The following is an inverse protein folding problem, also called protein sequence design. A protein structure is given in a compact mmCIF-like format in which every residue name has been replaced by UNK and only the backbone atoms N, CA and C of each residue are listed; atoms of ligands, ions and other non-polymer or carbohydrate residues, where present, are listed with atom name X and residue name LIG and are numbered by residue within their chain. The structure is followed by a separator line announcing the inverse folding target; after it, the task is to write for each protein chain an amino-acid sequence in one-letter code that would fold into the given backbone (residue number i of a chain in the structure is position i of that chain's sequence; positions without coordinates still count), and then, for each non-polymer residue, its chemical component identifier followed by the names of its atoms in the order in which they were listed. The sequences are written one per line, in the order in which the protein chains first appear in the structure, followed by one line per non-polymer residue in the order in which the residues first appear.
data_IF_594611075927
#
_entry.id   IF_594611075927
#
_cell.length_a   1.000
_cell.length_b   1.000
_cell.length_c   1.000
_cell.angle_alpha   90.00
_cell.angle_beta   90.00
_cell.angle_gamma   90.00
#
_symmetry.space_group_name_H-M   'P 1'
#
loop_
_entity.id
_entity.type
_entity.pdbx_description
1 polymer ?
#
# COMPACT_ATOMS: atom_id res chain seq x y z
N UNK A 1 2.11 5.03 -22.38
CA UNK A 1 2.50 3.99 -22.12
C UNK A 1 1.92 3.36 -20.86
N UNK A 2 0.76 2.83 -20.80
CA UNK A 2 0.08 2.08 -19.74
C UNK A 2 1.17 1.63 -18.11
N UNK A 3 0.93 1.80 -17.47
CA UNK A 3 1.44 1.59 -16.12
C UNK A 3 1.50 0.60 -15.74
N UNK A 4 3.07 -0.02 -15.70
CA UNK A 4 3.46 -1.37 -15.19
C UNK A 4 2.31 -2.14 -13.85
N UNK A 5 1.39 -1.27 -13.25
CA UNK A 5 0.84 -1.88 -12.43
C UNK A 5 -0.72 -2.51 -12.87
N UNK A 6 -1.26 -1.75 -14.40
CA UNK A 6 -2.11 -2.63 -15.02
C UNK A 6 -1.50 -3.87 -15.02
N UNK A 7 -0.34 -4.14 -15.66
CA UNK A 7 0.13 -5.52 -16.03
C UNK A 7 0.55 -6.34 -14.47
N UNK A 8 0.74 -5.72 -13.17
CA UNK A 8 0.58 -6.64 -12.23
C UNK A 8 -0.53 -7.28 -11.91
N UNK A 9 -1.49 -6.53 -12.11
CA UNK A 9 -3.02 -7.20 -11.32
C UNK A 9 -3.64 -7.56 -12.47
N UNK A 10 -3.55 -7.77 -14.21
CA UNK A 10 -4.17 -8.33 -15.19
C UNK A 10 -3.46 -10.04 -15.12
N UNK A 11 -2.82 -10.65 -14.07
CA UNK A 11 -2.38 -11.70 -14.05
C UNK A 11 -3.28 -12.58 -12.48
N UNK A 12 -3.62 -12.18 -11.89
CA UNK A 12 -4.23 -12.29 -10.71
C UNK A 12 -6.03 -12.87 -11.22
N UNK A 13 -6.74 -12.78 -12.27
CA UNK A 13 -7.58 -12.86 -13.28
C UNK A 13 -7.93 -13.78 -13.91
N UNK A 14 -6.99 -14.67 -14.16
CA UNK A 14 -7.37 -15.78 -14.98
C UNK A 14 -8.04 -17.28 -14.38
N UNK A 15 -8.26 -17.27 -13.08
CA UNK A 15 -8.31 -18.44 -12.67
C UNK A 15 -9.36 -18.93 -11.35
N UNK A 16 -10.51 -17.65 -11.71
CA UNK A 16 -11.81 -17.47 -10.50
C UNK A 16 -12.55 -17.12 -11.43
N UNK A 17 -13.93 -17.92 -10.84
CA UNK A 17 -15.52 -17.25 -11.18
C UNK A 17 -15.78 -15.71 -10.79
N UNK A 18 -15.98 -14.90 -12.11
CA UNK A 18 -16.17 -13.01 -12.09
C UNK A 18 -17.47 -12.77 -10.82
N UNK A 19 -17.29 -12.86 -9.85
CA UNK A 19 -17.56 -12.22 -8.93
C UNK A 19 -18.81 -10.63 -9.50
N UNK A 20 -19.91 -10.80 -9.87
CA UNK A 20 -20.67 -9.98 -10.50
C UNK A 20 -22.00 -9.36 -9.56
N UNK A 21 -21.16 -8.49 -8.49
CA UNK A 21 -22.16 -7.58 -7.39
C UNK A 21 -21.35 -7.86 -6.03
N UNK A 22 -22.23 -6.81 -5.31
CA UNK A 22 -21.65 -6.33 -4.13
C UNK A 22 -21.57 -7.58 -3.30
N UNK A 23 -21.88 -8.47 -2.52
CA UNK A 23 -21.74 -9.81 -1.67
C UNK A 23 -20.36 -10.63 -1.88
N UNK A 24 -19.55 -10.22 -2.50
CA UNK A 24 -17.97 -10.67 -2.27
C UNK A 24 -17.38 -9.56 -1.53
N UNK A 25 -17.35 -8.36 -1.57
CA UNK A 25 -16.65 -7.72 -0.71
C UNK A 25 -17.29 -7.94 0.87
N UNK A 26 -16.28 -8.64 1.48
CA UNK A 26 -16.28 -8.93 2.71
C UNK A 26 -15.61 -7.90 3.40
N UNK A 27 -16.05 -7.12 4.36
CA UNK A 27 -14.82 -5.63 4.99
C UNK A 27 -14.13 -6.54 5.91
N UNK A 28 -12.76 -6.00 5.19
CA UNK A 28 -10.91 -6.63 5.82
C UNK A 28 -11.62 -7.12 7.41
N UNK A 29 -11.81 -8.43 7.34
CA UNK A 29 -11.25 -8.51 8.69
C UNK A 29 -10.25 -8.17 9.84
N UNK A 30 -10.81 -8.46 10.92
CA UNK A 30 -9.77 -7.56 11.71
C UNK A 30 -8.20 -8.07 12.26
N UNK A 31 -7.44 -8.61 10.76
CA UNK A 31 -5.79 -8.72 10.57
C UNK A 31 -5.27 -7.87 11.32
N UNK A 32 -6.10 -6.43 11.91
CA UNK A 32 -4.88 -5.94 12.62
C UNK A 32 -5.05 -5.84 14.35
N UNK A 33 -6.24 -6.86 14.95
CA UNK A 33 -6.03 -7.76 16.11
C UNK A 33 -4.89 -8.50 16.46
N UNK A 34 -3.96 -9.17 15.14
CA UNK A 34 -3.12 -10.10 15.48
C UNK A 34 -1.57 -9.19 15.94
N UNK A 35 -1.18 -8.13 15.48
CA UNK A 35 -0.30 -7.36 15.73
C UNK A 35 -1.09 -5.68 15.84
N UNK A 36 -1.42 -5.46 17.11
CA UNK A 36 -1.80 -4.47 17.63
C UNK A 36 -0.22 -2.95 17.52
N UNK A 37 0.66 -3.80 17.61
CA UNK A 37 2.49 -2.91 17.50
C UNK A 37 1.98 -2.07 16.29
N UNK A 38 1.51 -2.65 15.28
CA UNK A 38 1.64 -1.76 13.96
C UNK A 38 0.84 -0.66 14.25
N UNK A 39 -0.35 -0.68 14.78
CA UNK A 39 -1.03 0.41 15.09
C UNK A 39 -0.55 1.66 15.58
N UNK A 40 0.53 1.28 16.78
CA UNK A 40 0.91 2.24 17.55
C UNK A 40 1.48 3.47 16.92
N UNK A 41 0.46 4.87 17.69
CA UNK A 41 1.32 6.49 16.84
C UNK A 41 0.57 6.47 15.90
N UNK A 42 -0.89 5.63 15.11
CA UNK A 42 -1.29 5.85 13.66
C UNK A 42 -2.71 5.41 14.02
N UNK A 43 -3.39 6.23 13.03
CA UNK A 43 -4.91 5.89 13.21
C UNK A 43 -5.97 6.58 13.92
N UNK A 44 -5.54 7.44 15.02
CA UNK A 44 -6.10 7.74 15.84
C UNK A 44 -6.83 9.19 15.65
N UNK A 45 -8.29 9.32 15.73
CA UNK A 45 -8.94 10.53 15.41
C UNK A 45 -9.38 10.87 13.97
N UNK A 46 -10.17 11.87 13.68
CA UNK A 46 -10.47 11.80 12.41
C UNK A 46 -9.66 12.50 11.05
N UNK A 47 -9.50 11.56 9.86
CA UNK A 47 -9.15 11.78 9.16
C UNK A 47 -7.52 10.68 8.97
N UNK A 48 -7.69 10.35 10.26
CA UNK A 48 -6.34 9.27 10.34
C UNK A 48 -6.71 8.14 9.59
N UNK A 49 -7.51 7.93 9.00
CA UNK A 49 -7.40 6.78 8.04
C UNK A 49 -7.97 6.58 6.74
N UNK A 50 -7.08 6.45 5.68
CA UNK A 50 -7.82 6.72 4.09
C UNK A 50 -8.17 5.42 3.73
N UNK A 51 -9.08 5.50 2.96
CA UNK A 51 -9.21 3.80 2.43
C UNK A 51 -9.92 3.98 1.14
N UNK A 52 -9.19 2.87 0.03
CA UNK A 52 -10.28 2.86 -0.89
C UNK A 52 -9.97 1.23 -1.79
N UNK A 53 -10.62 0.82 -2.59
CA UNK A 53 -10.25 -0.33 -3.41
C UNK A 53 -9.61 0.13 -4.56
N UNK A 54 -8.98 -1.03 -4.80
CA UNK A 54 -7.81 -0.90 -5.87
C UNK A 54 -8.88 -1.77 -6.70
N UNK A 55 -8.73 -1.31 -7.95
CA UNK A 55 -9.41 -1.94 -9.42
C UNK A 55 -8.70 -1.83 -10.82
N UNK A 56 -9.15 -3.07 -10.84
CA UNK A 56 -8.65 -2.81 -12.68
C UNK A 56 -9.76 -2.22 -13.43
N UNK A 57 -9.22 -0.98 -13.73
CA UNK A 57 -10.06 0.03 -14.35
C UNK A 57 -11.16 -0.55 -15.51
N UNK A 58 -10.53 -1.09 -16.14
CA UNK A 58 -11.16 -1.44 -17.76
C UNK A 58 -12.23 -2.54 -17.49
N UNK A 59 -11.62 -3.53 -16.43
CA UNK A 59 -12.50 -4.53 -16.15
C UNK A 59 -13.62 -4.45 -14.84
N UNK A 60 -13.47 -3.86 -14.48
CA UNK A 60 -13.92 -3.14 -12.73
C UNK A 60 -13.55 -4.48 -11.96
N UNK A 61 -12.23 -5.01 -12.07
CA UNK A 61 -12.26 -6.03 -10.85
C UNK A 61 -11.37 -5.73 -9.55
N UNK A 62 -11.78 -6.13 -8.60
CA UNK A 62 -11.83 -5.99 -7.13
C UNK A 62 -10.17 -6.33 -6.81
N UNK A 63 -9.43 -6.03 -7.15
CA UNK A 63 -7.97 -6.50 -6.29
C UNK A 63 -7.53 -6.40 -4.87
N UNK A 64 -7.74 -5.63 -4.45
CA UNK A 64 -7.14 -5.34 -2.70
C UNK A 64 -8.04 -4.21 -2.04
N UNK A 65 -8.51 -4.08 -0.88
CA UNK A 65 -9.03 -3.13 0.29
C UNK A 65 -7.63 -2.67 0.46
N UNK A 66 -7.30 -1.61 0.33
CA UNK A 66 -6.25 -0.82 0.67
C UNK A 66 -6.97 0.52 1.87
N UNK A 67 -6.11 0.49 2.64
CA UNK A 67 -6.18 1.40 3.95
C UNK A 67 -4.76 2.03 4.44
N UNK A 68 -4.62 3.41 4.76
CA UNK A 68 -3.08 3.84 5.18
C UNK A 68 -3.99 4.99 6.46
N UNK A 69 -2.92 4.19 7.35
CA UNK A 69 -3.26 4.42 8.82
C UNK A 69 -1.74 5.81 8.82
N UNK A 70 -2.63 6.80 9.31
CA UNK A 70 -1.42 7.99 9.66
C UNK A 70 -1.42 8.60 10.99
N UNK A 71 -0.24 8.95 11.00
CA UNK A 71 0.47 9.48 12.02
C UNK A 71 -0.59 11.12 12.54
N UNK A 72 -0.74 11.63 13.54
CA UNK A 72 -1.57 12.92 13.62
C UNK A 72 -1.44 14.11 12.77
N UNK A 73 -0.15 14.63 12.84
CA UNK A 73 0.52 15.32 11.96
C UNK A 73 -0.17 15.22 10.65
N UNK A 74 0.43 14.22 9.85
CA UNK A 74 -0.07 14.16 8.34
C UNK A 74 -1.99 13.73 8.35
N UNK A 75 -2.49 13.34 9.40
CA UNK A 75 -4.16 13.14 9.62
C UNK A 75 -4.42 14.76 9.30
N UNK A 76 -3.43 15.92 9.91
CA UNK A 76 -4.29 16.99 10.38
C UNK A 76 -4.27 17.77 9.16
N UNK A 77 -3.05 17.74 8.28
CA UNK A 77 -2.73 17.55 6.82
C UNK A 77 -4.21 17.01 6.13
N UNK A 78 -4.07 15.69 5.98
CA UNK A 78 -5.46 15.52 5.56
C UNK A 78 -7.41 16.25 5.68
N UNK A 79 -7.32 16.23 6.86
CA UNK A 79 -8.31 17.14 7.21
C UNK A 79 -8.46 18.52 6.76
N UNK A 80 -7.40 19.09 6.89
CA UNK A 80 -6.94 20.35 6.13
C UNK A 80 -7.49 20.57 4.85
N UNK A 81 -7.02 19.57 4.07
CA UNK A 81 -7.17 19.60 2.49
C UNK A 81 -8.35 19.19 1.99
N UNK A 82 -9.03 18.07 2.72
CA UNK A 82 -10.36 17.40 2.70
C UNK A 82 -11.60 18.34 2.76
N UNK A 83 -11.33 19.30 3.91
CA UNK A 83 -12.22 20.27 4.48
C UNK A 83 -12.73 21.21 2.60
N UNK A 84 -11.67 21.05 2.03
CA UNK A 84 -12.14 22.07 0.99
C UNK A 84 -12.22 21.32 -0.59
N UNK A 85 -13.09 21.94 -1.59
CA UNK A 85 -12.80 21.40 -2.91
C UNK A 85 -11.57 20.27 -3.29
N UNK A 86 -11.20 19.44 -4.39
CA UNK A 86 -10.37 19.07 -4.82
C UNK A 86 -9.73 19.84 -5.55
N UNK A 87 -8.40 19.83 -5.76
CA UNK A 87 -7.52 20.61 -6.34
C UNK A 87 -5.75 19.72 -6.81
N UNK A 88 -5.65 19.78 -7.80
CA UNK A 88 -3.76 19.63 -8.13
C UNK A 88 -3.34 20.39 -6.81
N UNK A 89 -3.19 21.56 -6.60
CA UNK A 89 -2.59 21.89 -5.30
C UNK A 89 -2.19 21.52 -4.15
N UNK A 90 -3.80 20.93 -3.63
CA UNK A 90 -3.79 19.85 -2.30
C UNK A 90 -3.29 19.17 -2.79
N UNK A 91 -3.99 18.12 -3.05
CA UNK A 91 -3.16 16.78 -4.04
C UNK A 91 -1.84 17.00 -3.79
N UNK A 92 -1.32 17.64 -4.04
CA UNK A 92 0.39 17.54 -4.37
C UNK A 92 0.57 17.90 -2.67
N UNK A 93 0.21 18.68 -2.08
CA UNK A 93 0.01 18.84 -0.71
C UNK A 93 -0.15 17.84 0.59
N UNK A 94 -1.23 16.69 0.00
CA UNK A 94 -1.41 15.85 0.81
C UNK A 94 0.00 14.65 0.20
N UNK A 95 0.28 14.47 -1.06
CA UNK A 95 1.30 13.76 -1.12
C UNK A 95 2.74 14.16 -0.73
N UNK A 96 2.95 15.13 -0.26
CA UNK A 96 4.23 15.73 0.09
C UNK A 96 4.06 15.31 2.06
N UNK A 97 2.52 15.61 2.52
CA UNK A 97 2.39 15.54 4.16
C UNK A 97 2.38 13.93 4.13
N UNK A 98 2.01 12.68 2.74
CA UNK A 98 2.59 11.61 3.30
C UNK A 98 4.04 10.96 3.30
N UNK A 99 4.70 11.30 2.10
CA UNK A 99 5.76 11.19 1.45
C UNK A 99 6.41 11.44 2.95
N UNK A 100 6.55 12.52 3.91
CA UNK A 100 7.22 12.98 4.76
C UNK A 100 6.19 12.58 6.63
N UNK A 101 5.05 11.79 6.03
CA UNK A 101 4.34 10.93 7.75
C UNK A 101 5.22 9.84 8.24
N UNK A 102 5.21 10.31 9.32
CA UNK A 102 6.29 9.20 10.49
C UNK A 102 5.57 9.63 11.87
N UNK A 103 4.84 7.80 12.69
CA UNK A 103 4.96 6.90 11.49
C UNK A 103 3.49 6.41 10.69
N UNK A 104 3.35 5.67 9.74
CA UNK A 104 2.57 5.34 8.59
C UNK A 104 2.55 3.86 9.10
N UNK A 105 1.10 3.08 8.58
CA UNK A 105 0.92 2.24 8.15
C UNK A 105 -0.03 1.96 6.82
N UNK A 106 0.61 1.39 6.12
CA UNK A 106 0.22 1.27 4.99
C UNK A 106 -0.86 -0.65 4.82
N UNK A 107 -1.92 -0.85 4.84
CA UNK A 107 -2.47 -2.51 4.62
C UNK A 107 -3.13 -2.44 3.38
N UNK A 108 -2.56 -3.35 3.02
CA UNK A 108 -3.33 -4.05 1.28
C UNK A 108 -4.05 -5.36 2.04
N UNK A 109 -5.31 -5.89 1.37
CA UNK A 109 -6.00 -7.50 1.61
C UNK A 109 -6.30 -7.67 -0.04
N UNK A 110 -5.78 -8.87 0.12
CA UNK A 110 -6.15 -9.01 -1.10
C UNK A 110 -7.31 -9.33 -1.34
N UNK A 111 -8.42 -8.89 -2.51
CA UNK A 111 -10.10 -9.61 -2.90
C UNK A 111 -9.64 -11.07 -3.59
N UNK A 112 -8.26 -10.78 -4.08
CA UNK A 112 -7.83 -12.00 -4.92
C UNK A 112 -6.59 -12.85 -4.94
N UNK A 113 -6.18 -14.32 -5.19
CA UNK A 113 -4.96 -14.85 -4.85
C UNK A 113 -4.35 -14.30 -6.57
N UNK A 114 -3.19 -15.49 -6.59
CA UNK A 114 -2.75 -14.86 -7.72
C UNK A 114 -0.87 -15.22 -7.34
N UNK A 115 0.00 -15.24 -8.73
CA UNK A 115 1.17 -15.62 -8.68
C UNK A 115 2.09 -14.56 -8.28
N UNK A 116 2.75 -14.81 -7.10
CA UNK A 116 3.89 -13.93 -6.09
C UNK A 116 4.52 -13.65 -6.99
N UNK A 117 5.26 -13.81 -7.95
CA UNK A 117 6.43 -13.38 -8.94
C UNK A 117 5.75 -12.37 -9.38
N UNK A 118 4.77 -11.78 -9.85
CA UNK A 118 4.63 -10.24 -10.60
C UNK A 118 4.49 -9.43 -9.48
N UNK A 119 3.94 -9.71 -8.04
CA UNK A 119 3.92 -8.95 -7.17
C UNK A 119 5.37 -8.14 -6.94
N UNK A 120 6.24 -9.65 -6.60
CA UNK A 120 7.56 -8.77 -6.10
C UNK A 120 7.86 -8.16 -7.52
N UNK A 121 7.64 -8.41 -8.71
CA UNK A 121 8.30 -7.57 -9.85
C UNK A 121 7.86 -6.58 -9.62
N UNK A 122 6.75 -6.01 -9.08
CA UNK A 122 6.19 -4.49 -9.17
C UNK A 122 6.39 -3.72 -8.20
N UNK A 123 6.89 -5.22 -7.16
CA UNK A 123 7.34 -3.93 -5.79
C UNK A 123 9.16 -3.58 -6.16
N UNK A 124 9.69 -4.50 -6.63
CA UNK A 124 10.69 -3.74 -7.28
C UNK A 124 10.90 -2.53 -8.19
N UNK A 125 10.13 -2.49 -9.21
CA UNK A 125 9.65 -1.74 -10.54
C UNK A 125 8.87 -0.69 -9.91
N UNK A 126 8.33 -0.75 -8.45
CA UNK A 126 7.70 0.59 -7.84
C UNK A 126 9.15 1.47 -6.76
N UNK A 127 9.66 0.80 -5.93
CA UNK A 127 11.18 1.08 -5.55
C UNK A 127 11.55 1.91 -6.35
N UNK A 128 12.37 0.84 -7.83
CA UNK A 128 12.93 1.81 -8.67
C UNK A 128 12.05 3.25 -8.88
N UNK A 129 10.95 3.01 -9.33
CA UNK A 129 10.24 4.72 -9.53
C UNK A 129 10.53 5.56 -7.91
N UNK A 130 10.75 5.23 -6.80
CA UNK A 130 11.17 5.71 -6.00
C UNK A 130 12.83 6.80 -6.15
N UNK A 131 13.40 5.65 -6.70
CA UNK A 131 14.69 5.93 -7.24
C UNK A 131 14.67 7.20 -8.20
N UNK A 132 14.13 6.98 -9.50
CA UNK A 132 13.78 7.75 -10.54
C UNK A 132 13.06 9.16 -10.15
N UNK A 133 12.40 9.54 -8.94
CA UNK A 133 11.84 10.47 -8.55
C UNK A 133 12.64 10.98 -6.80
N UNK A 134 13.80 10.49 -6.41
CA UNK A 134 14.59 10.84 -5.61
C UNK A 134 14.11 11.09 -4.09
N UNK A 135 12.77 9.92 -3.97
CA UNK A 135 12.70 9.55 -2.53
C UNK A 135 13.56 8.42 -1.98
N UNK A 136 14.48 8.18 -2.74
CA UNK A 136 15.66 6.82 -2.48
C UNK A 136 16.92 6.63 -3.10
N UNK A 137 17.92 6.51 -2.83
CA UNK A 137 18.95 6.68 -3.39
C UNK A 137 19.21 5.08 -4.22
N UNK A 138 19.94 5.12 -5.61
CA UNK A 138 20.20 4.21 -6.26
C UNK A 138 21.14 3.19 -5.14
N UNK A 139 21.83 3.48 -4.41
CA UNK A 139 22.54 2.80 -3.83
C UNK A 139 21.71 2.05 -2.60
N UNK A 140 20.98 2.60 -1.98
CA UNK A 140 20.28 2.31 -1.04
C UNK A 140 19.10 1.18 -1.85
N UNK A 141 18.99 1.35 -2.97
CA UNK A 141 18.03 0.33 -3.89
C UNK A 141 18.84 -0.73 -3.69
N UNK A 142 19.94 -0.62 -4.50
CA UNK A 142 21.40 -1.71 -4.94
C UNK A 142 21.19 -2.53 -3.24
N UNK A 143 21.31 -2.02 -2.57
CA UNK A 143 21.81 -2.71 -1.17
C UNK A 143 20.11 -3.89 -0.51
N UNK A 144 18.99 -3.11 -0.75
CA UNK A 144 18.26 -3.43 0.12
C UNK A 144 17.35 -4.65 -0.45
N UNK A 145 17.29 -4.33 -2.22
CA UNK A 145 16.08 -5.68 -3.08
C UNK A 145 17.04 -6.62 -2.54
N UNK A 146 18.05 -7.16 -2.75
CA UNK A 146 18.59 -8.60 -2.45
C UNK A 146 17.75 -8.93 -0.97
N UNK A 147 17.96 -8.33 -0.30
CA UNK A 147 17.48 -8.54 1.06
C UNK A 147 15.32 -8.60 0.84
N UNK A 148 14.99 -7.76 0.27
CA UNK A 148 13.69 -7.60 0.19
C UNK A 148 13.36 -9.08 -0.35
N UNK A 149 13.98 -9.17 -1.76
CA UNK A 149 13.72 -10.62 -2.93
C UNK A 149 14.27 -12.26 -1.39
N UNK A 150 14.73 -11.91 -1.25
CA UNK A 150 14.99 -13.47 0.40
C UNK A 150 13.90 -13.09 1.27
N UNK A 151 13.59 -11.91 2.01
CA UNK A 151 12.44 -12.14 2.79
C UNK A 151 11.07 -12.40 2.28
N UNK A 152 11.29 -12.52 1.06
CA UNK A 152 9.57 -12.02 0.19
C UNK A 152 9.86 -13.72 -0.57
N UNK A 153 10.40 -14.54 -0.51
CA UNK A 153 10.86 -16.29 -0.90
C UNK A 153 9.94 -17.08 -0.39
N UNK A 154 9.54 -16.99 0.43
CA UNK A 154 8.33 -17.55 1.07
C UNK A 154 7.01 -17.49 0.41
N UNK A 155 6.46 -16.23 0.05
CA UNK A 155 5.26 -15.48 -0.63
C UNK A 155 5.52 -16.07 -1.99
N UNK A 156 6.50 -15.88 -2.69
CA UNK A 156 7.02 -16.57 -3.92
C UNK A 156 6.35 -17.88 -4.28
N UNK A 157 7.25 -18.84 -3.11
CA UNK A 157 7.01 -20.25 -2.94
C UNK A 157 5.52 -20.88 -3.29
N UNK A 158 4.70 -20.09 -1.68
CA UNK A 158 3.26 -20.39 -1.63
C UNK A 158 2.09 -19.93 -2.65
N UNK A 159 2.47 -18.60 -3.37
CA UNK A 159 1.60 -17.77 -4.19
C UNK A 159 0.87 -17.05 -3.02
N UNK A 160 -0.06 -16.20 -3.66
CA UNK A 160 -1.07 -15.32 -3.23
C UNK A 160 -2.08 -15.49 -3.20
N UNK A 161 -2.88 -15.38 -1.99
CA UNK A 161 -4.30 -15.99 -1.62
C UNK A 161 -5.27 -15.29 -1.80
N UNK A 162 -6.61 -15.22 -1.67
CA UNK A 162 -7.44 -14.27 -1.34
C UNK A 162 -7.55 -14.34 0.21
N UNK A 163 -7.85 -13.29 0.66
CA UNK A 163 -7.69 -12.60 1.95
C UNK A 163 -6.10 -12.44 2.79
N UNK A 164 -4.93 -13.08 2.04
CA UNK A 164 -3.98 -12.55 2.16
C UNK A 164 -3.55 -11.15 2.61
N UNK A 165 -3.13 -10.48 4.11
CA UNK A 165 -2.95 -9.24 3.83
C UNK A 165 -1.12 -8.98 3.83
N UNK A 166 -1.15 -7.49 3.46
CA UNK A 166 0.35 -7.15 3.34
C UNK A 166 0.26 -5.73 4.28
N UNK A 167 0.90 -5.76 5.25
CA UNK A 167 1.37 -4.69 6.08
C UNK A 167 3.03 -3.89 5.78
N UNK A 168 2.44 -2.84 5.55
CA UNK A 168 4.09 -1.81 5.52
C UNK A 168 4.39 -0.52 6.75
N UNK A 169 4.73 -0.84 7.40
CA UNK A 169 5.08 -0.11 8.69
C UNK A 169 5.88 0.85 8.39
N UNK A 170 6.13 2.19 8.28
CA UNK A 170 6.70 3.05 8.16
C UNK A 170 7.05 3.89 9.91
N UNK A 171 8.21 3.80 10.57
CA UNK A 171 8.60 4.30 11.21
C UNK A 171 10.32 5.23 11.89
N UNK A 172 10.18 6.03 11.69
CA UNK A 172 11.72 6.75 11.74
C UNK A 172 11.87 6.03 10.31
N UNK A 173 13.50 5.75 10.78
CA UNK A 173 14.08 5.39 9.72
C UNK A 173 13.79 3.44 9.56
N UNK A 174 12.72 3.03 10.21
CA UNK A 174 12.74 1.89 10.04
C UNK A 174 11.53 1.44 8.97
N UNK A 175 11.56 0.64 8.05
CA UNK A 175 10.72 -0.11 7.39
C UNK A 175 10.18 -1.47 7.61
N UNK A 176 9.16 -1.94 8.77
CA UNK A 176 8.80 -3.65 8.31
C UNK A 176 7.54 -3.47 7.05
N UNK A 177 8.07 -5.02 6.68
CA UNK A 177 7.33 -5.34 6.07
C UNK A 177 6.71 -6.90 6.59
N UNK A 178 5.33 -7.19 6.37
CA UNK A 178 4.12 -8.04 7.45
C UNK A 178 3.56 -9.02 6.66
N UNK A 179 3.93 -10.08 6.40
CA UNK A 179 2.36 -11.14 4.65
C UNK A 179 2.12 -11.79 5.83
N UNK A 180 0.67 -12.02 5.58
CA UNK A 180 -0.04 -12.53 6.91
C UNK A 180 -0.75 -13.42 5.43
N UNK A 181 -1.22 -14.63 5.85
CA UNK A 181 -2.12 -15.46 5.15
C UNK A 181 -3.40 -15.39 5.81
N UNK A 182 -4.48 -15.97 4.87
CA UNK A 182 -6.26 -15.38 5.05
C UNK A 182 -6.38 -15.32 6.96
N UNK A 183 -6.16 -16.64 7.21
CA UNK A 183 -6.37 -16.80 9.12
C UNK A 183 -5.60 -15.82 9.77
N UNK A 184 -4.53 -14.70 9.17
CA UNK A 184 -3.42 -13.98 9.91
C UNK A 184 -2.54 -14.87 10.18
N UNK A 185 -2.04 -15.74 10.20
CA UNK A 185 -0.84 -16.40 10.37
C UNK A 185 0.25 -15.90 9.41
N UNK A 186 1.41 -15.12 10.11
CA UNK A 186 2.53 -14.49 9.73
C UNK A 186 3.76 -15.23 9.12
N UNK A 187 3.53 -14.67 7.71
CA UNK A 187 3.92 -16.08 6.39
C UNK A 187 5.76 -15.00 6.53
N UNK A 188 5.69 -13.95 6.77
CA UNK A 188 7.16 -13.12 6.46
C UNK A 188 6.51 -11.90 7.32
N UNK A 189 8.29 -11.73 8.06
CA UNK A 189 7.90 -10.54 9.32
C UNK A 189 9.42 -10.36 8.75
N UNK A 190 9.58 -8.80 8.39
CA UNK A 190 10.93 -8.68 8.42
C UNK A 190 11.17 -6.75 8.49
N UNK A 191 12.01 -6.44 8.81
CA UNK A 191 12.43 -4.76 9.15
C UNK A 191 13.95 -5.12 8.11
N UNK A 192 13.69 -3.69 7.23
CA UNK A 192 15.10 -2.62 6.67
C UNK A 192 14.98 -1.60 7.43
N UNK A 193 16.33 -1.09 7.82
CA UNK A 193 17.15 0.08 8.64
C UNK A 193 17.65 0.92 7.90
N UNK A 194 17.18 2.08 7.79
CA UNK A 194 17.51 3.34 7.27
C UNK A 194 16.25 4.29 6.34
N UNK A 195 16.75 5.53 7.11
CA UNK A 195 15.47 6.96 6.80
C UNK A 195 15.39 6.63 5.09
N UNK A 196 16.16 6.79 4.20
CA UNK A 196 16.40 6.82 2.85
C UNK A 196 15.65 5.51 2.35
N UNK A 197 15.67 4.31 3.10
CA UNK A 197 14.77 3.40 2.52
C UNK A 197 13.41 3.29 2.88
N UNK A 198 13.13 3.67 4.08
CA UNK A 198 11.72 3.65 4.78
C UNK A 198 10.98 5.02 3.73
N UNK A 199 11.97 6.17 3.73
CA UNK A 199 11.01 7.14 2.65
C UNK A 199 11.05 6.66 1.12
N UNK A 200 11.54 5.73 1.12
CA UNK A 200 11.63 4.81 -0.42
C UNK A 200 10.50 3.97 -0.71
N UNK A 201 9.84 3.20 0.32
CA UNK A 201 8.33 2.76 0.43
C UNK A 201 7.16 3.54 0.41
N UNK A 202 7.53 4.45 1.13
CA UNK A 202 6.52 5.45 0.71
C UNK A 202 6.24 5.90 -0.28
N UNK A 203 7.50 6.60 -1.09
CA UNK A 203 7.86 6.54 -2.56
C UNK A 203 7.39 5.57 -3.27
N UNK A 204 7.44 5.00 -3.30
CA UNK A 204 7.01 3.47 -4.06
C UNK A 204 5.71 3.57 -4.84
N UNK A 205 4.89 4.41 -3.68
CA UNK A 205 3.22 4.41 -3.87
C UNK A 205 2.63 5.43 -4.23
N UNK A 206 3.55 6.43 -4.31
CA UNK A 206 3.49 7.83 -4.45
C UNK A 206 4.11 8.28 -5.76
N UNK A 207 5.06 8.45 -5.76
CA UNK A 207 6.29 8.79 -7.14
C UNK A 207 6.00 8.53 -8.68
N UNK A 208 4.99 7.67 -8.82
CA UNK A 208 3.99 7.23 -9.96
C UNK A 208 2.93 7.93 -10.22
N UNK A 209 2.39 9.08 -10.90
CA UNK A 209 0.87 8.90 -11.22
C UNK A 209 0.68 7.76 -11.78
N UNK A 210 0.12 7.10 -11.11
CA UNK A 210 -0.63 5.41 -11.39
C UNK A 210 -2.00 5.56 -10.43
N UNK A 211 -2.66 4.61 -10.86
CA UNK A 211 -4.28 4.79 -10.93
C UNK A 211 -3.97 5.01 -8.73
N UNK A 212 -2.96 3.69 -8.43
CA UNK A 212 -3.04 4.01 -7.14
C UNK A 212 -2.50 4.90 -6.21
N UNK A 213 -1.82 5.55 -6.94
CA UNK A 213 -1.53 6.76 -5.90
C UNK A 213 -2.75 8.37 -6.34
N UNK A 214 -3.14 7.59 -7.31
CA UNK A 214 -4.62 9.07 -7.46
C UNK A 214 -5.82 8.57 -6.96
N UNK A 215 -5.88 6.99 -6.70
CA UNK A 215 -7.04 6.63 -5.86
C UNK A 215 -6.97 7.10 -4.12
N UNK A 216 -5.37 6.70 -3.90
CA UNK A 216 -4.80 6.94 -2.78
C UNK A 216 -5.16 8.37 -2.49
N UNK A 217 -4.54 9.36 -3.15
CA UNK A 217 -4.58 10.65 -2.48
C UNK A 217 -6.06 11.43 -3.13
N UNK A 218 -6.85 10.75 -3.76
CA UNK A 218 -8.36 11.01 -3.81
C UNK A 218 -9.49 10.06 -2.61
N UNK A 219 -8.77 9.23 -2.13
CA UNK A 219 -9.82 8.68 -0.62
C UNK A 219 -9.69 9.96 0.44
N UNK A 220 -8.75 10.82 0.60
CA UNK A 220 -9.14 11.97 1.18
C UNK A 220 -10.32 12.77 1.68
N UNK A 221 -10.65 12.62 -0.08
CA UNK A 221 -12.26 13.75 -0.05
C UNK A 221 -13.32 12.69 -0.20
N UNK A 222 -13.10 11.49 -0.25
CA UNK A 222 -14.07 10.05 -0.55
C UNK A 222 -14.24 10.15 0.87
N UNK A 223 -13.72 9.95 1.56
CA UNK A 223 -13.73 9.27 3.22
C UNK A 223 -14.57 10.46 3.86
N UNK A 224 -14.54 11.66 3.81
CA UNK A 224 -15.25 12.66 4.42
C UNK A 224 -16.67 12.75 4.38
N UNK A 225 -17.25 12.32 3.21
CA UNK A 225 -19.13 11.69 2.74
C UNK A 225 -19.96 10.94 3.31
N UNK A 226 -19.29 10.10 4.54
CA UNK A 226 -19.81 8.99 4.79
C UNK A 226 -19.98 9.63 6.41
#
# INVERSE_FOLDING_TARGET
MLSLLASLMAAVCLAGPACTGDPCLQEPGAVTDTLPELLEGVGEGPHARLRFIFEVTFIKLDIAWIEAYLDPGTASVVEQVAGEDYSKGRARALEMALLDGDPMLLRMELARGGGAGRFIGATRDNLRAAVECGSMGQTTFDEMWPYLEELLAPVDQRGMEKGDAILYRIDGSRARIVYLGPAGEIIVDGSYEGAEAARGFVGSFLCRETAFSEKLIRSAWESNGS
#
